data_IF_746192848000
#
_entry.id   IF_746192848000
#
_cell.length_a   1.000
_cell.length_b   1.000
_cell.length_c   1.000
_cell.angle_alpha   90.00
_cell.angle_beta   90.00
_cell.angle_gamma   90.00
#
_symmetry.space_group_name_H-M   'P 1'
#
loop_
_entity.id
_entity.type
_entity.pdbx_description
1 polymer ?
#
# COMPACT_ATOMS: atom_id res chain seq x y z
N UNK A 1 -11.15 -11.92 -28.03
CA UNK A 1 -11.89 -10.90 -27.04
C UNK A 1 -11.10 -11.60 -25.88
N UNK A 2 -10.49 -10.79 -25.15
CA UNK A 2 -9.45 -10.81 -23.97
C UNK A 2 -10.44 -10.49 -23.09
N UNK A 3 -11.09 -11.80 -22.44
CA UNK A 3 -12.28 -11.55 -20.95
C UNK A 3 -11.32 -10.72 -19.56
N UNK A 4 -11.98 -9.69 -19.41
CA UNK A 4 -11.69 -8.72 -18.82
C UNK A 4 -11.78 -9.74 -17.16
N UNK A 5 -10.58 -10.40 -16.84
CA UNK A 5 -10.98 -10.91 -15.61
C UNK A 5 -11.63 -9.96 -14.41
N UNK A 6 -12.88 -9.75 -13.84
CA UNK A 6 -13.39 -9.24 -12.87
C UNK A 6 -12.97 -9.39 -11.78
N UNK A 7 -11.66 -8.69 -11.12
CA UNK A 7 -11.07 -9.25 -9.15
C UNK A 7 -11.90 -8.50 -8.19
N UNK A 8 -12.94 -9.01 -7.65
CA UNK A 8 -13.81 -8.56 -6.68
C UNK A 8 -12.75 -8.76 -5.39
N UNK A 9 -13.15 -7.05 -4.66
CA UNK A 9 -12.57 -7.16 -3.26
C UNK A 9 -13.29 -7.32 -2.35
N UNK A 10 -13.01 -7.98 -1.38
CA UNK A 10 -14.18 -7.61 0.01
C UNK A 10 -13.59 -7.29 1.28
N UNK A 11 -14.59 -6.57 2.00
CA UNK A 11 -13.65 -6.43 3.53
C UNK A 11 -14.69 -6.92 4.57
N UNK A 12 -14.41 -7.64 5.57
CA UNK A 12 -15.35 -7.56 6.57
C UNK A 12 -16.04 -6.89 7.65
N UNK A 13 -16.78 -6.15 7.94
CA UNK A 13 -17.54 -5.28 8.83
C UNK A 13 -17.06 -5.79 10.06
N UNK A 14 -16.97 -6.72 10.35
CA UNK A 14 -16.71 -7.59 11.81
C UNK A 14 -14.63 -6.47 12.17
N UNK A 15 -13.85 -6.70 10.91
CA UNK A 15 -13.06 -6.49 11.07
C UNK A 15 -12.29 -4.82 10.53
N UNK A 16 -13.73 -3.75 10.74
CA UNK A 16 -13.63 -2.30 10.29
C UNK A 16 -12.45 -1.77 11.77
N UNK A 17 -13.09 -2.21 12.89
CA UNK A 17 -12.43 -1.35 14.00
C UNK A 17 -10.71 -1.53 13.82
N UNK A 18 -10.94 -3.04 13.98
CA UNK A 18 -9.38 -3.74 14.09
C UNK A 18 -8.32 -2.79 12.73
N UNK A 19 -8.78 -2.96 11.47
CA UNK A 19 -8.03 -2.76 10.55
C UNK A 19 -8.18 -0.56 10.65
N UNK A 20 -9.10 -0.19 11.02
CA UNK A 20 -9.41 1.31 11.41
C UNK A 20 -7.93 1.84 12.65
N UNK A 21 -7.88 1.11 13.78
CA UNK A 21 -6.81 0.37 14.86
C UNK A 21 -5.59 0.62 14.08
N UNK A 22 -5.05 -0.53 12.94
CA UNK A 22 -4.06 -0.46 12.83
C UNK A 22 -4.05 0.43 11.82
N UNK A 23 -4.67 1.42 11.06
CA UNK A 23 -4.12 2.47 10.25
C UNK A 23 -3.81 3.43 11.35
N UNK A 24 -4.26 3.87 12.23
CA UNK A 24 -3.66 4.49 13.21
C UNK A 24 -2.51 4.28 13.95
N UNK A 25 -2.09 2.98 13.94
CA UNK A 25 -0.83 2.82 14.70
C UNK A 25 0.12 2.90 13.84
N UNK A 26 -0.19 2.52 12.61
CA UNK A 26 0.92 2.48 11.67
C UNK A 26 1.11 4.04 10.81
N UNK A 27 0.19 4.95 11.24
CA UNK A 27 0.43 6.16 10.76
C UNK A 27 0.87 6.87 11.76
N UNK A 28 1.03 6.11 13.36
CA UNK A 28 1.55 6.75 14.48
C UNK A 28 2.99 6.64 14.35
N UNK A 29 3.53 5.19 14.25
CA UNK A 29 4.87 4.80 13.78
C UNK A 29 5.33 5.38 12.71
N UNK A 30 4.41 6.05 11.78
CA UNK A 30 5.42 6.71 10.48
C UNK A 30 5.77 8.12 10.77
N UNK A 31 5.07 8.78 11.45
CA UNK A 31 4.90 9.80 12.06
C UNK A 31 6.27 10.33 12.99
N UNK A 32 6.23 8.96 13.70
CA UNK A 32 6.77 9.68 15.00
C UNK A 32 8.20 9.95 15.34
N UNK A 33 8.95 8.79 14.39
CA UNK A 33 10.41 9.60 13.96
C UNK A 33 11.32 8.40 12.90
N UNK A 34 12.48 8.05 13.32
CA UNK A 34 14.07 7.44 12.75
C UNK A 34 13.48 5.88 12.29
N UNK A 35 12.70 5.78 13.17
CA UNK A 35 12.03 3.66 12.55
C UNK A 35 11.33 3.71 11.71
N UNK A 36 10.86 4.92 10.37
CA UNK A 36 10.09 4.50 9.12
C UNK A 36 11.31 4.94 8.42
N UNK A 37 11.67 4.15 7.68
CA UNK A 37 12.43 3.69 6.28
C UNK A 37 11.36 3.88 4.74
N UNK A 38 12.21 5.31 4.06
CA UNK A 38 11.63 5.02 2.87
C UNK A 38 12.24 4.22 1.76
N UNK A 39 11.48 3.67 1.20
CA UNK A 39 12.31 2.65 0.02
C UNK A 39 12.98 3.29 -1.01
N UNK A 40 14.37 2.82 -1.20
CA UNK A 40 15.18 3.90 -1.84
C UNK A 40 15.36 3.26 -3.17
N UNK A 41 14.99 1.75 -3.43
CA UNK A 41 15.50 1.22 -4.51
C UNK A 41 14.17 0.28 -5.07
N UNK A 42 14.02 -0.38 -5.77
CA UNK A 42 13.22 -1.20 -6.72
C UNK A 42 12.65 -2.06 -5.37
N UNK A 43 10.89 -1.82 -5.20
CA UNK A 43 10.11 -2.43 -4.07
C UNK A 43 9.83 -3.89 -4.38
N UNK A 44 10.19 -4.42 -3.43
CA UNK A 44 10.15 -6.17 -3.37
C UNK A 44 8.39 -6.57 -3.72
N UNK A 45 8.11 -7.43 -5.04
CA UNK A 45 7.11 -7.87 -5.34
C UNK A 45 6.10 -8.39 -3.99
N UNK A 46 5.17 -8.40 -3.88
CA UNK A 46 4.10 -8.70 -2.95
C UNK A 46 4.51 -8.70 -1.53
N UNK A 47 5.98 -8.13 -1.47
CA UNK A 47 6.25 -7.38 -0.07
C UNK A 47 4.90 -6.28 0.23
N UNK A 48 4.71 -6.00 1.59
CA UNK A 48 4.20 -5.13 2.35
C UNK A 48 4.55 -3.43 2.22
N UNK A 49 3.80 -2.51 1.94
CA UNK A 49 4.85 -1.41 2.09
C UNK A 49 3.48 -0.34 2.79
N UNK A 50 3.95 0.99 3.09
CA UNK A 50 2.91 1.96 3.76
C UNK A 50 2.96 2.74 2.41
N UNK A 51 2.20 4.06 1.69
CA UNK A 51 2.36 4.81 0.99
C UNK A 51 1.21 5.96 1.46
N UNK A 52 1.59 7.02 1.81
CA UNK A 52 0.31 8.16 1.92
C UNK A 52 -0.33 8.62 0.49
N UNK A 53 -1.52 8.37 0.01
CA UNK A 53 -2.52 8.72 -0.96
C UNK A 53 -3.23 9.65 -0.47
N UNK A 54 -3.77 10.76 -0.99
CA UNK A 54 -4.91 11.24 -0.68
C UNK A 54 -5.06 11.85 0.52
N UNK A 55 -3.98 12.18 1.68
CA UNK A 55 -3.69 12.46 2.93
C UNK A 55 -4.10 11.00 3.93
N UNK A 56 -3.94 10.03 3.30
CA UNK A 56 -4.48 8.65 4.48
C UNK A 56 -3.28 7.71 4.36
N UNK A 57 -2.38 7.43 4.90
CA UNK A 57 -1.61 6.65 5.24
C UNK A 57 -2.15 4.83 5.03
N UNK A 58 -2.15 3.85 4.05
CA UNK A 58 -2.58 2.81 3.39
C UNK A 58 -1.48 2.02 3.10
N UNK A 59 -2.26 0.44 3.27
CA UNK A 59 -1.38 -0.52 3.18
C UNK A 59 -1.15 -1.35 1.68
N UNK A 60 0.04 -1.28 1.36
CA UNK A 60 -0.17 -1.05 -0.68
C UNK A 60 1.01 -2.82 -0.74
N UNK A 61 0.61 -3.67 -1.96
CA UNK A 61 1.58 -4.42 -1.92
C UNK A 61 2.09 -3.85 -3.84
N UNK A 62 2.94 -3.78 -4.01
CA UNK A 62 4.18 -4.29 -5.38
C UNK A 62 3.51 -5.15 -6.40
N UNK A 63 3.07 -5.04 -7.20
CA UNK A 63 2.39 -6.03 -8.22
C UNK A 63 3.71 -6.32 -9.62
N UNK A 64 4.11 -4.89 -10.12
CA UNK A 64 4.99 -5.27 -11.23
C UNK A 64 5.34 -3.86 -11.29
N UNK A 65 6.74 -3.65 -11.77
CA UNK A 65 7.04 -2.31 -12.61
C UNK A 65 6.17 -1.80 -13.16
N UNK A 66 5.67 -0.43 -13.14
CA UNK A 66 4.81 0.25 -13.88
C UNK A 66 5.11 1.07 -14.96
N UNK A 67 6.31 2.08 -14.81
CA UNK A 67 6.92 2.92 -15.29
C UNK A 67 8.95 3.66 -14.76
N UNK A 68 9.58 4.20 -15.27
CA UNK A 68 10.56 4.38 -14.46
C UNK A 68 10.43 5.06 -13.10
N UNK A 69 10.93 4.82 -12.51
CA UNK A 69 10.22 5.35 -10.46
C UNK A 69 9.02 5.35 -10.17
N UNK A 70 8.15 4.34 -11.02
CA UNK A 70 6.78 3.97 -10.24
C UNK A 70 6.49 2.55 -10.76
N UNK A 71 5.95 2.21 -9.61
CA UNK A 71 5.69 0.35 -9.48
C UNK A 71 4.00 0.88 -8.73
N UNK A 72 3.36 -0.33 -9.96
CA UNK A 72 1.96 -0.29 -9.54
C UNK A 72 1.72 -1.41 -8.22
N UNK A 73 1.15 -0.52 -7.67
CA UNK A 73 0.34 -1.10 -6.35
C UNK A 73 -1.12 -1.27 -5.83
N UNK A 74 -1.20 -2.97 -5.43
CA UNK A 74 -2.68 -2.91 -4.83
C UNK A 74 -2.40 -2.54 -3.85
N UNK A 75 -4.21 -1.54 -3.68
CA UNK A 75 -4.02 -1.04 -1.98
C UNK A 75 -4.59 -2.18 -1.75
N UNK A 76 -4.25 -3.03 -0.05
CA UNK A 76 -4.55 -4.10 0.02
C UNK A 76 -6.25 -4.25 0.50
N UNK A 77 -6.86 -2.92 0.99
CA UNK A 77 -7.93 -3.06 1.53
C UNK A 77 -9.29 -2.74 0.40
N UNK A 78 -8.74 -1.58 -0.45
CA UNK A 78 -9.13 -1.04 -1.25
C UNK A 78 -9.72 -2.31 -2.58
N UNK A 79 -8.55 -2.85 -2.49
CA UNK A 79 -8.71 -3.48 -4.32
C UNK A 79 -8.36 -2.97 -5.32
N UNK A 80 -8.21 -1.94 -5.59
CA UNK A 80 -7.48 -0.98 -6.48
C UNK A 80 -6.05 -1.15 -6.76
N UNK A 81 -5.65 -0.95 -7.82
CA UNK A 81 -4.18 -1.47 -8.22
C UNK A 81 -4.07 0.57 -8.96
N UNK A 82 -2.86 0.83 -8.19
CA UNK A 82 -2.37 2.48 -9.14
C UNK A 82 -0.87 2.51 -9.24
N UNK A 83 -0.17 2.80 -10.04
CA UNK A 83 0.96 3.38 -10.05
C UNK A 83 1.54 4.40 -8.98
N UNK A 84 2.31 4.03 -8.05
CA UNK A 84 2.78 4.66 -7.31
C UNK A 84 4.34 4.83 -7.17
N UNK A 85 4.75 6.27 -6.64
CA UNK A 85 6.31 6.71 -7.11
C UNK A 85 6.74 5.78 -5.49
N UNK A 86 8.20 5.35 -6.34
CA UNK A 86 9.07 4.18 -5.31
C UNK A 86 9.16 5.45 -4.18
N UNK A 87 9.98 6.81 -4.03
CA UNK A 87 9.93 7.43 -3.11
C UNK A 87 8.68 8.15 -2.34
N UNK A 88 6.98 7.65 -2.36
CA UNK A 88 6.50 7.38 -1.52
C UNK A 88 6.20 6.28 -0.60
N UNK A 89 6.53 5.14 -1.32
CA UNK A 89 6.65 4.35 -0.53
C UNK A 89 7.47 4.00 0.83
N UNK A 90 7.41 3.15 1.78
CA UNK A 90 7.67 3.51 3.24
C UNK A 90 7.53 2.14 3.68
N UNK A 91 8.37 1.55 4.26
CA UNK A 91 8.69 -0.05 4.96
C UNK A 91 8.13 -0.23 6.01
N UNK A 92 6.96 -0.91 5.88
CA UNK A 92 6.70 -1.65 6.95
C UNK A 92 7.05 -2.70 7.77
N UNK A 93 7.91 -2.64 9.23
CA UNK A 93 7.97 -3.79 9.89
C UNK A 93 7.74 -5.11 9.80
#
# INVERSE_FOLDING_TARGET
MRGKHTKVYFSFIEYEEAYTKLLQEMTAFITSGPSSTKVADSPEVAKLYATCYNGRWLRVEPLRNAETGKVECCFVYEGNALPICVEDLWELP
#
